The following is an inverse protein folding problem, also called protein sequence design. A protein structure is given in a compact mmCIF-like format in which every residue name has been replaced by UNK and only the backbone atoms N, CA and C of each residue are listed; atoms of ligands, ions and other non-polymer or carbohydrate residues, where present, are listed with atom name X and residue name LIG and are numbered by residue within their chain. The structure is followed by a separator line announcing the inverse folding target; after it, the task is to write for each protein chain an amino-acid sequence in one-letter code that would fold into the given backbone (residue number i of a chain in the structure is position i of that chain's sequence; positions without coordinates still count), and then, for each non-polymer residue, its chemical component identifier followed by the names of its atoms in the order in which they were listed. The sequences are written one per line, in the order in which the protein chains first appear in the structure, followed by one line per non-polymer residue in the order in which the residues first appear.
data_IF_337507021753
#
_entry.id   IF_337507021753
#
_cell.length_a   1.000
_cell.length_b   1.000
_cell.length_c   1.000
_cell.angle_alpha   90.00
_cell.angle_beta   90.00
_cell.angle_gamma   90.00
#
_symmetry.space_group_name_H-M   'P 1'
#
loop_
_entity.id
_entity.type
_entity.pdbx_description
1 polymer ?
#
# COMPACT_ATOMS: atom_id res chain seq x y z
N UNK A 1 -1.05 0.41 25.52
CA UNK A 1 -1.41 0.70 23.66
C UNK A 1 -2.29 0.00 23.49
N UNK A 2 -3.52 0.75 22.52
CA UNK A 2 -5.07 0.54 22.63
C UNK A 2 -5.15 -0.08 20.82
N UNK A 3 -5.98 -0.28 20.86
CA UNK A 3 -6.30 -0.52 19.18
C UNK A 3 -5.79 0.46 18.54
N UNK A 4 -6.29 1.87 18.33
CA UNK A 4 -5.59 2.51 17.55
C UNK A 4 -3.91 2.39 17.69
N UNK A 5 -3.41 2.27 18.71
CA UNK A 5 -1.54 2.42 18.64
C UNK A 5 -1.42 0.68 17.66
N UNK A 6 -1.65 0.06 18.29
CA UNK A 6 -1.69 -1.65 17.17
C UNK A 6 -2.06 -0.82 15.74
N UNK A 7 -3.04 -0.48 15.23
CA UNK A 7 -3.25 -0.08 14.28
C UNK A 7 -2.15 0.77 13.54
N UNK A 8 -2.00 2.09 14.00
CA UNK A 8 -0.86 2.79 13.55
C UNK A 8 0.86 2.76 13.39
N UNK A 9 1.04 1.43 14.58
CA UNK A 9 2.15 0.81 14.35
C UNK A 9 2.51 -0.14 13.71
N UNK A 10 1.55 -0.89 13.12
CA UNK A 10 1.06 -1.78 12.19
C UNK A 10 1.60 -1.08 10.95
N UNK A 11 0.87 0.39 10.21
CA UNK A 11 1.03 0.91 9.15
C UNK A 11 2.82 1.32 9.31
N UNK A 12 3.34 1.83 10.36
CA UNK A 12 4.77 2.38 10.62
C UNK A 12 5.63 1.33 10.42
N UNK A 13 5.22 0.18 10.54
CA UNK A 13 5.77 -1.03 10.69
C UNK A 13 5.86 -1.59 8.71
N UNK A 14 4.83 -1.49 8.72
CA UNK A 14 4.89 -1.82 7.02
C UNK A 14 5.44 -0.84 6.00
N UNK A 15 5.61 0.67 6.20
CA UNK A 15 6.23 1.35 5.91
C UNK A 15 7.21 1.57 5.97
N UNK A 16 8.06 1.59 6.96
CA UNK A 16 9.52 0.99 7.38
C UNK A 16 9.81 -0.05 6.52
N UNK A 17 9.40 -1.04 6.34
CA UNK A 17 9.66 -2.49 5.77
C UNK A 17 9.92 -2.05 4.16
N UNK A 18 8.69 -1.12 3.64
CA UNK A 18 8.81 -1.40 1.99
C UNK A 18 9.81 -0.50 1.67
N UNK A 19 9.63 0.89 2.88
CA UNK A 19 10.52 2.37 2.75
C UNK A 19 11.98 1.36 2.50
N UNK A 20 12.20 0.54 3.24
CA UNK A 20 13.90 0.18 3.32
C UNK A 20 13.86 -0.78 1.95
N UNK A 21 12.89 -1.61 1.57
CA UNK A 21 13.35 -2.27 0.56
C UNK A 21 13.55 -1.78 -1.03
N UNK A 22 13.15 -0.04 -1.00
CA UNK A 22 13.17 1.22 -1.66
C UNK A 22 14.15 2.00 -1.66
N UNK A 23 14.84 1.90 -0.51
CA UNK A 23 15.28 3.04 -0.39
C UNK A 23 16.59 3.47 -1.44
N UNK A 24 17.24 2.46 -2.24
CA UNK A 24 18.51 2.52 -2.96
C UNK A 24 18.10 1.78 -4.43
N UNK A 25 16.71 2.40 -4.84
CA UNK A 25 16.11 1.69 -6.03
C UNK A 25 16.39 2.62 -7.06
N UNK A 26 16.70 2.83 -8.23
CA UNK A 26 16.53 3.78 -9.22
C UNK A 26 15.04 3.57 -10.06
N UNK A 27 14.62 4.58 -10.46
CA UNK A 27 13.54 4.59 -11.52
C UNK A 27 13.30 3.41 -12.32
N UNK A 28 13.98 3.36 -12.89
CA UNK A 28 14.30 1.95 -13.88
C UNK A 28 14.19 0.99 -13.12
N UNK A 29 15.31 0.53 -11.87
CA UNK A 29 14.73 -0.53 -11.55
C UNK A 29 13.17 -1.18 -11.16
N UNK A 30 12.85 -0.13 -10.72
CA UNK A 30 11.14 -0.19 -10.63
C UNK A 30 10.54 -0.99 -11.33
N UNK A 31 10.95 -0.98 -12.39
CA UNK A 31 10.18 -2.01 -13.86
C UNK A 31 10.49 -3.90 -13.85
N UNK A 32 11.49 -3.97 -12.55
CA UNK A 32 11.98 -4.86 -12.52
C UNK A 32 10.77 -6.12 -11.93
N UNK A 33 11.01 -7.21 -12.35
CA UNK A 33 9.55 -8.08 -11.61
C UNK A 33 10.67 -9.30 -11.00
N UNK A 34 9.78 -9.86 -10.00
CA UNK A 34 10.89 -10.86 -8.85
C UNK A 34 10.71 -12.29 -9.42
N UNK A 35 10.30 -12.62 -10.37
CA UNK A 35 9.95 -13.78 -11.00
C UNK A 35 9.02 -13.36 -12.31
N UNK A 36 8.75 -14.29 -13.17
CA UNK A 36 7.89 -14.56 -14.36
C UNK A 36 6.84 -14.50 -13.82
N UNK A 37 5.75 -14.21 -14.31
CA UNK A 37 4.30 -13.64 -13.67
C UNK A 37 4.13 -12.89 -13.02
N UNK A 38 4.91 -12.45 -11.83
CA UNK A 38 5.06 -11.24 -11.03
C UNK A 38 5.10 -10.20 -11.86
N UNK A 39 4.23 -9.09 -11.00
CA UNK A 39 3.93 -7.96 -11.72
C UNK A 39 5.49 -6.77 -10.84
N UNK A 40 5.45 -6.16 -12.02
CA UNK A 40 7.02 -4.81 -11.20
C UNK A 40 6.85 -4.05 -10.03
N UNK A 41 7.89 -4.05 -9.81
CA UNK A 41 7.79 -2.88 -8.53
C UNK A 41 6.51 -2.06 -8.08
N UNK A 42 7.36 -0.85 -9.30
CA UNK A 42 6.30 0.24 -9.83
C UNK A 42 4.81 -0.23 -10.09
N UNK A 43 4.25 -1.02 -10.36
CA UNK A 43 3.03 -1.47 -10.74
C UNK A 43 2.27 -1.77 -9.10
N UNK A 44 3.35 -2.54 -7.64
CA UNK A 44 3.02 -2.85 -7.36
C UNK A 44 3.33 -1.62 -5.85
N UNK A 45 4.03 -0.56 -6.18
CA UNK A 45 3.79 0.57 -4.91
C UNK A 45 2.61 1.13 -5.45
N UNK A 46 2.15 1.18 -6.91
CA UNK A 46 1.38 2.37 -6.74
C UNK A 46 -0.63 1.32 -6.83
N UNK A 47 -0.50 -0.33 -6.91
CA UNK A 47 -1.34 -1.16 -6.70
C UNK A 47 -1.71 -0.74 -5.15
N UNK A 48 -0.78 -0.53 -4.01
CA UNK A 48 -0.44 -0.66 -2.43
C UNK A 48 -1.34 0.94 -1.99
N UNK A 49 -0.92 1.78 -3.04
CA UNK A 49 -1.40 3.26 -2.47
C UNK A 49 -3.28 3.48 -3.20
N UNK A 50 -3.35 2.77 -4.55
CA UNK A 50 -4.57 3.05 -4.99
C UNK A 50 -5.47 2.23 -4.05
N UNK A 51 -4.85 0.81 -3.79
CA UNK A 51 -5.61 -0.07 -2.72
C UNK A 51 -5.97 0.19 -1.65
N UNK A 52 -5.09 1.12 -0.38
CA UNK A 52 -5.13 1.76 0.48
C UNK A 52 -6.46 2.96 0.54
N UNK A 53 -6.70 3.45 -0.54
CA UNK A 53 -7.61 4.80 -1.05
C UNK A 53 -8.41 4.31 -0.88
N UNK A 54 -9.03 2.72 -1.66
CA UNK A 54 -10.05 2.40 -2.03
C UNK A 54 -10.82 1.56 -0.77
N UNK A 55 -9.63 0.71 0.15
CA UNK A 55 -10.18 0.73 1.14
C UNK A 55 -10.07 1.34 1.96
N UNK A 56 -9.89 2.52 2.58
CA UNK A 56 -9.88 3.47 3.46
C UNK A 56 -11.20 3.89 3.12
N UNK A 57 -11.80 4.61 2.10
CA UNK A 57 -13.37 5.26 1.51
C UNK A 57 -14.10 4.26 2.09
N UNK A 58 -13.74 2.92 1.79
CA UNK A 58 -14.76 2.03 2.46
C UNK A 58 -15.42 1.79 3.39
N UNK A 59 -14.46 2.08 4.62
CA UNK A 59 -14.32 2.02 6.00
C UNK A 59 -14.64 4.02 6.41
N UNK A 60 -14.26 4.91 6.15
CA UNK A 60 -13.91 6.03 6.38
C UNK A 60 -14.27 6.59 4.93
N UNK A 61 -15.56 7.15 4.57
CA UNK A 61 -15.75 7.55 3.13
C UNK A 61 -15.65 9.09 2.67
N UNK A 62 -14.46 9.41 2.03
CA UNK A 62 -13.91 10.65 1.74
C UNK A 62 -12.81 11.27 2.19
N UNK A 63 -11.85 9.93 3.50
CA UNK A 63 -10.88 10.20 3.84
C UNK A 63 -9.80 9.96 3.34
N UNK A 64 -9.95 9.12 2.04
CA UNK A 64 -9.01 8.65 1.20
C UNK A 64 -8.49 10.55 0.29
N UNK A 65 -7.28 10.32 -0.29
CA UNK A 65 -6.69 11.43 -0.78
C UNK A 65 -6.80 11.18 -2.65
N UNK A 66 -7.13 12.60 -3.25
CA UNK A 66 -7.68 11.86 -4.70
C UNK A 66 -5.77 12.01 -4.92
N UNK A 67 -5.80 10.67 -5.88
CA UNK A 67 -4.52 10.30 -6.56
C UNK A 67 -4.51 11.16 -8.24
N UNK A 68 -3.62 11.18 -8.81
CA UNK A 68 -3.25 11.46 -10.26
C UNK A 68 -4.18 11.10 -10.95
N UNK A 69 -4.62 11.39 -11.80
CA UNK A 69 -5.33 10.96 -13.07
C UNK A 69 -4.37 9.78 -13.62
N UNK A 70 -5.16 8.90 -14.22
CA UNK A 70 -4.99 7.70 -14.23
C UNK A 70 -3.87 6.65 -13.42
N UNK A 71 -3.57 7.31 -12.56
CA UNK A 71 -3.08 6.41 -11.41
C UNK A 71 -3.85 4.98 -11.43
N UNK A 72 -4.89 4.94 -10.42
CA UNK A 72 -5.48 3.72 -10.21
C UNK A 72 -5.45 2.96 -11.28
N UNK A 73 -5.83 3.30 -13.00
CA UNK A 73 -5.99 2.24 -13.93
C UNK A 73 -4.63 1.97 -14.29
N UNK A 74 -3.52 3.22 -14.61
CA UNK A 74 -1.98 2.48 -14.56
C UNK A 74 -1.39 0.97 -13.73
N UNK A 75 -2.10 1.03 -12.40
CA UNK A 75 -1.96 0.36 -11.46
C UNK A 75 -3.12 -0.72 -11.17
N UNK A 76 -3.90 -1.16 -11.99
CA UNK A 76 -4.85 -1.64 -12.40
C UNK A 76 -4.55 -3.03 -12.33
N UNK A 77 -5.16 -4.38 -12.29
CA UNK A 77 -4.85 -5.83 -12.56
C UNK A 77 -4.88 -6.13 -14.26
N UNK A 78 -5.49 -5.10 -14.29
CA UNK A 78 -6.01 -5.04 -16.27
C UNK A 78 -4.47 -4.51 -16.90
N UNK A 79 -4.02 -3.20 -16.35
CA UNK A 79 -2.74 -2.99 -16.87
C UNK A 79 -1.99 -3.61 -16.33
N UNK A 80 -1.41 -4.69 -15.61
CA UNK A 80 -0.32 -5.47 -14.72
C UNK A 80 0.95 -5.97 -15.92
N UNK A 81 0.55 -5.92 -16.69
CA UNK A 81 1.04 -6.73 -18.27
C UNK A 81 2.17 -5.60 -18.39
N UNK A 82 2.11 -4.01 -18.48
CA UNK A 82 2.11 -3.18 -19.18
C UNK A 82 3.58 -2.41 -18.75
N UNK A 83 5.02 -2.34 -19.25
CA UNK A 83 5.99 -2.43 -19.27
C UNK A 83 6.24 -0.67 -19.22
N UNK A 84 5.37 -0.01 -20.06
CA UNK A 84 5.56 1.18 -20.68
C UNK A 84 6.01 2.34 -19.58
N UNK A 85 7.23 2.77 -19.43
CA UNK A 85 7.44 3.51 -18.03
C UNK A 85 7.08 5.14 -18.12
N UNK A 86 6.61 5.37 -19.04
CA UNK A 86 5.56 6.45 -19.13
C UNK A 86 4.17 6.57 -18.45
N UNK A 87 3.94 5.02 -18.02
CA UNK A 87 2.58 4.55 -17.41
C UNK A 87 2.81 5.15 -15.81
N UNK A 88 3.96 5.31 -15.28
CA UNK A 88 4.32 4.99 -14.22
C UNK A 88 5.21 6.28 -13.48
N UNK A 89 4.90 6.30 -12.22
CA UNK A 89 5.77 7.42 -11.01
C UNK A 89 7.32 7.26 -11.11
N UNK A 90 7.92 7.85 -10.78
CA UNK A 90 9.26 7.79 -10.05
C UNK A 90 9.62 7.46 -8.42
N UNK A 91 10.31 7.14 -8.17
CA UNK A 91 10.12 6.02 -7.03
C UNK A 91 9.90 7.90 -6.11
N UNK A 92 10.66 8.80 -5.83
CA UNK A 92 10.43 9.82 -5.38
C UNK A 92 8.63 10.21 -5.34
N UNK A 93 7.77 9.97 -6.57
CA UNK A 93 6.87 10.32 -6.53
C UNK A 93 5.53 9.53 -5.93
N UNK A 94 6.16 8.06 -5.44
CA UNK A 94 5.27 6.68 -5.25
C UNK A 94 5.71 7.15 -3.57
N UNK A 95 6.74 7.61 -2.99
CA UNK A 95 6.78 7.84 -1.58
C UNK A 95 5.91 8.80 -0.68
N UNK A 96 5.79 10.11 -1.90
CA UNK A 96 5.24 11.09 -1.57
C UNK A 96 3.59 11.04 -1.40
N UNK A 97 3.25 10.14 -2.16
CA UNK A 97 1.81 9.44 -2.42
C UNK A 97 1.60 8.80 -1.15
N UNK A 98 2.35 7.66 -1.30
CA UNK A 98 2.07 6.70 -0.04
C UNK A 98 2.08 7.61 1.32
N UNK A 99 3.05 8.57 1.23
CA UNK A 99 3.33 9.27 2.75
C UNK A 99 1.74 9.97 2.72
N UNK A 100 0.78 11.04 1.53
CA UNK A 100 0.22 11.42 2.24
C UNK A 100 -1.09 10.49 2.12
N UNK A 101 -1.57 9.67 1.77
CA UNK A 101 -2.25 8.00 2.03
C UNK A 101 -2.41 7.83 3.47
N UNK A 102 -1.20 7.62 3.82
CA UNK A 102 -0.50 7.31 5.11
C UNK A 102 -1.17 8.00 6.55
N UNK A 103 -0.78 9.49 6.26
CA UNK A 103 -1.23 10.57 7.03
C UNK A 103 -3.03 10.37 6.71
N UNK A 104 -3.30 10.39 5.83
CA UNK A 104 -5.25 10.25 5.89
C UNK A 104 -5.50 8.88 6.32
N UNK A 105 -4.87 7.61 6.18
CA UNK A 105 -5.49 7.01 6.99
C UNK A 105 -4.88 6.99 8.63
N UNK A 106 -3.54 7.34 8.78
CA UNK A 106 -3.63 7.83 10.65
C UNK A 106 -4.73 8.79 10.85
N UNK A 107 -5.03 9.90 10.19
CA UNK A 107 -6.08 11.15 10.56
C UNK A 107 -7.88 10.28 10.77
N UNK A 108 -7.87 9.44 10.24
CA UNK A 108 -9.36 8.47 9.86
C UNK A 108 -9.06 7.73 11.31
N UNK A 109 -7.85 7.07 11.74
CA UNK A 109 -7.78 6.30 12.96
C UNK A 109 -8.16 7.21 14.38
N UNK A 110 -7.46 7.96 13.73
CA UNK A 110 -7.34 9.24 15.15
C UNK A 110 -8.89 10.02 15.31
N UNK A 111 -9.76 9.88 14.25
CA UNK A 111 -10.91 10.09 14.57
C UNK A 111 -12.33 9.24 14.72
N UNK A 112 -11.66 7.80 14.92
CA UNK A 112 -13.01 6.53 15.70
C UNK A 112 -12.54 6.51 16.83
N UNK A 113 -13.76 6.17 17.44
CA UNK A 113 -14.00 5.68 18.81
C UNK A 113 -13.48 4.39 18.79
N UNK A 114 -13.55 3.62 20.02
CA UNK A 114 -13.25 2.27 19.67
C UNK A 114 -14.52 1.72 19.58
N UNK A 115 -15.57 1.97 19.83
CA UNK A 115 -17.05 1.43 19.39
C UNK A 115 -17.11 1.62 17.67
N UNK A 116 -16.32 2.59 17.24
CA UNK A 116 -16.40 2.55 15.89
C UNK A 116 -15.69 1.28 15.69
N UNK A 117 -14.69 0.57 16.02
CA UNK A 117 -13.58 0.23 15.29
C UNK A 117 -14.55 -1.27 15.47
N UNK A 118 -15.41 -1.44 16.17
CA UNK A 118 -16.29 -3.29 16.15
C UNK A 118 -17.48 -2.93 15.14
N UNK A 119 -17.67 -2.16 14.83
CA UNK A 119 -18.85 -1.56 13.66
C UNK A 119 -18.30 -2.95 12.54
N UNK A 120 -19.95 -2.99 12.03
CA UNK A 120 -19.53 -4.30 11.11
C UNK A 120 -18.41 -3.24 9.66
N UNK A 121 -18.14 -4.04 9.29
CA UNK A 121 -16.96 -4.32 8.00
C UNK A 121 -18.00 -3.96 6.69
N UNK A 122 -17.15 -3.62 5.40
CA UNK A 122 -18.05 -3.23 4.16
C UNK A 122 -19.03 -4.85 3.91
N UNK A 123 -20.15 -4.96 3.35
CA UNK A 123 -21.20 -6.14 3.24
C UNK A 123 -19.70 -7.02 2.16
N UNK A 124 -18.91 -6.21 1.11
CA UNK A 124 -18.45 -7.41 0.28
C UNK A 124 -17.12 -8.02 0.86
N UNK A 125 -16.62 -7.23 1.95
CA UNK A 125 -15.17 -7.94 2.46
C UNK A 125 -15.59 -8.72 3.85
N UNK A 126 -16.87 -8.24 4.34
CA UNK A 126 -17.23 -9.01 5.57
C UNK A 126 -16.76 -10.44 6.36
N UNK A 127 -16.59 -11.26 5.52
CA UNK A 127 -16.20 -12.45 5.94
C UNK A 127 -14.77 -12.40 5.87
N UNK A 128 -14.07 -11.53 5.45
CA UNK A 128 -12.80 -11.17 5.45
C UNK A 128 -12.33 -10.33 6.57
N UNK A 129 -13.09 -9.31 6.60
CA UNK A 129 -13.08 -7.62 7.74
C UNK A 129 -13.89 -7.75 8.30
N UNK A 130 -14.65 -8.77 9.32
CA UNK A 130 -15.89 -8.55 10.21
C UNK A 130 -16.13 -7.12 10.40
N UNK A 131 -15.07 -6.59 11.29
CA UNK A 131 -15.10 -5.49 11.43
C UNK A 131 -14.64 -3.72 10.52
N UNK A 132 -14.66 -2.86 11.31
CA UNK A 132 -13.85 -1.47 10.55
C UNK A 132 -12.52 -1.84 10.94
N UNK A 133 -12.05 -2.09 12.25
CA UNK A 133 -10.93 -2.16 12.77
C UNK A 133 -10.11 -3.48 12.09
N UNK A 134 -10.94 -4.43 11.41
CA UNK A 134 -9.87 -5.68 10.51
C UNK A 134 -9.74 -5.01 9.19
N UNK A 135 -10.64 -4.15 8.74
CA UNK A 135 -10.28 -3.62 7.59
C UNK A 135 -8.94 -2.79 7.52
N UNK A 136 -8.86 -1.45 8.91
CA UNK A 136 -7.75 -0.62 9.17
C UNK A 136 -6.90 -1.77 9.42
N UNK A 137 -6.96 -3.06 10.08
CA UNK A 137 -6.27 -3.85 10.57
C UNK A 137 -5.25 -4.39 8.72
N UNK A 138 -5.97 -4.29 7.97
CA UNK A 138 -6.14 -4.98 6.56
C UNK A 138 -5.11 -4.25 5.59
N UNK A 139 -5.52 -3.02 5.70
CA UNK A 139 -4.78 -1.58 5.08
C UNK A 139 -3.29 -1.16 5.87
N UNK A 140 -3.44 -1.56 7.00
CA UNK A 140 -2.08 -1.10 7.67
C UNK A 140 -1.06 -2.57 7.27
N UNK A 141 -1.42 -3.66 7.09
CA UNK A 141 -0.50 -5.15 6.85
C UNK A 141 -0.41 -5.26 5.32
N UNK A 142 -1.50 -5.02 4.59
CA UNK A 142 -1.25 -4.61 3.01
C UNK A 142 -0.32 -4.69 2.50
N UNK A 143 0.83 -4.15 2.55
CA UNK A 143 2.03 -4.08 2.02
C UNK A 143 2.92 -5.25 2.42
N UNK A 144 2.70 -5.48 3.79
CA UNK A 144 3.94 -6.89 3.83
C UNK A 144 3.50 -8.29 3.30
N UNK A 145 2.10 -8.25 2.93
CA UNK A 145 1.48 -9.66 2.22
C UNK A 145 2.17 -9.04 0.41
N UNK A 146 2.70 -8.01 0.36
CA UNK A 146 4.18 -7.62 -0.79
C UNK A 146 5.28 -7.39 -0.71
N UNK A 147 5.39 -7.47 0.42
CA UNK A 147 7.02 -7.70 0.80
C UNK A 147 7.97 -8.79 0.44
N UNK A 148 7.41 -9.83 0.01
CA UNK A 148 7.79 -10.85 -0.16
C UNK A 148 8.71 -10.99 -1.76
N UNK A 149 7.65 -9.55 -2.75
CA UNK A 149 7.91 -9.21 -4.41
C UNK A 149 9.46 -8.60 -4.57
N UNK A 150 9.61 -8.21 -3.22
CA UNK A 150 10.48 -6.65 -3.16
C UNK A 150 11.97 -7.09 -3.02
N UNK A 151 12.32 -8.72 -2.00
CA UNK A 151 13.10 -8.64 -1.96
C UNK A 151 14.20 -9.63 -2.69
N UNK A 152 13.74 -10.55 -3.67
CA UNK A 152 13.82 -11.62 -4.96
C UNK A 152 14.42 -10.38 -6.36
N UNK A 153 13.60 -9.28 -6.02
CA UNK A 153 14.28 -8.19 -7.16
C UNK A 153 15.14 -7.41 -6.62
N UNK A 154 15.90 -6.68 -5.10
CA UNK A 154 16.51 -6.45 -4.66
C UNK A 154 17.65 -7.45 -4.76
N UNK A 155 17.76 -8.90 -4.49
CA UNK A 155 18.52 -9.94 -5.16
C UNK A 155 19.65 -10.04 -6.31
N UNK A 156 18.51 -10.04 -7.44
CA UNK A 156 18.33 -9.50 -8.65
C UNK A 156 19.13 -8.49 -8.98
N UNK A 157 19.09 -8.02 -8.63
CA UNK A 157 19.92 -5.89 -9.15
C UNK A 157 20.89 -6.13 -8.09
N UNK A 158 21.44 -7.13 -6.84
CA UNK A 158 22.66 -6.90 -6.28
C UNK A 158 23.04 -6.34 -5.20
N UNK A 159 21.83 -5.75 -4.68
CA UNK A 159 21.39 -4.84 -3.86
C UNK A 159 21.82 -5.44 -2.21
N UNK A 160 22.27 -4.23 -1.21
CA UNK A 160 22.40 -5.10 0.17
C UNK A 160 21.16 -5.97 0.68
N UNK A 161 21.73 -6.43 1.67
CA UNK A 161 20.77 -6.86 2.86
C UNK A 161 20.42 -5.65 3.83
N UNK A 162 19.12 -4.68 3.95
CA UNK A 162 18.86 -4.35 4.70
C UNK A 162 17.80 -4.32 6.10
N UNK A 163 16.95 -5.54 5.61
CA UNK A 163 16.56 -6.04 6.87
C UNK A 163 16.16 -7.61 6.95
#
# INVERSE_FOLDING_TARGET
MNAHDALKRSAAMSAMVIGKYTEDLSDAELLTRPAAGCNHLAWQLGHLISSECQLLDGVCPGAAPELPAGFAENHSKEAAASDDPSQFCTLAEYQQLQAKVREATAAAIDKLSAEDLDQPGPEHMRDFCPTVGDMLLLIASHPLMHAGQFVPVRRALGKPVVI
#
